data_IF_668240998737
#
_entry.id   IF_668240998737
#
_cell.length_a   1.000
_cell.length_b   1.000
_cell.length_c   1.000
_cell.angle_alpha   90.00
_cell.angle_beta   90.00
_cell.angle_gamma   90.00
#
_symmetry.space_group_name_H-M   'P 1'
#
loop_
_entity.id
_entity.type
_entity.pdbx_description
1 polymer ?
#
# COMPACT_ATOMS: atom_id res chain seq x y z
N UNK A 1 22.98 28.45 -7.12
CA UNK A 1 21.96 28.20 -6.51
C UNK A 1 20.84 27.19 -7.91
N UNK A 2 20.59 26.35 -7.54
CA UNK A 2 19.75 25.20 -8.27
C UNK A 2 18.28 26.19 -7.75
N UNK A 3 17.73 27.04 -8.68
CA UNK A 3 16.22 27.12 -8.27
C UNK A 3 15.33 26.17 -7.85
N UNK A 4 14.68 26.18 -6.48
CA UNK A 4 14.07 25.68 -6.12
C UNK A 4 13.02 25.27 -6.63
N UNK A 5 12.30 24.10 -7.43
CA UNK A 5 11.17 23.81 -8.21
C UNK A 5 9.88 23.99 -8.06
N UNK A 6 8.99 24.85 -8.25
CA UNK A 6 7.55 25.43 -7.86
C UNK A 6 6.79 23.97 -8.26
N UNK A 7 6.77 23.19 -7.43
CA UNK A 7 6.01 21.94 -7.57
C UNK A 7 4.39 22.21 -8.04
N UNK A 8 4.00 23.73 -7.96
CA UNK A 8 2.73 23.62 -8.57
C UNK A 8 2.79 23.82 -10.13
N UNK A 9 3.87 25.02 -10.55
CA UNK A 9 4.09 25.30 -12.28
C UNK A 9 4.27 23.66 -12.58
N UNK A 10 5.14 22.87 -11.77
CA UNK A 10 5.80 21.81 -12.58
C UNK A 10 4.51 20.88 -12.87
N UNK A 11 3.45 20.24 -11.62
CA UNK A 11 2.71 19.74 -11.60
C UNK A 11 1.24 19.99 -12.49
N UNK A 12 1.04 21.08 -12.90
CA UNK A 12 -0.02 21.84 -14.02
C UNK A 12 0.36 21.82 -14.77
N UNK A 13 1.60 22.17 -15.35
CA UNK A 13 2.11 22.79 -17.03
C UNK A 13 3.24 21.74 -17.59
N UNK A 14 4.31 21.11 -17.13
CA UNK A 14 5.07 20.55 -17.22
C UNK A 14 4.52 19.70 -17.79
N UNK A 15 5.36 18.97 -18.92
CA UNK A 15 4.59 17.19 -20.13
C UNK A 15 4.42 16.41 -18.76
N UNK A 16 3.13 15.98 -19.31
CA UNK A 16 2.35 14.73 -17.88
C UNK A 16 3.49 13.53 -18.23
N UNK A 17 4.13 12.48 -19.15
CA UNK A 17 5.24 12.02 -19.11
C UNK A 17 5.96 12.12 -18.11
N UNK A 18 6.63 13.13 -18.10
CA UNK A 18 8.06 14.12 -17.14
C UNK A 18 7.80 13.55 -16.00
N UNK A 19 6.38 14.63 -15.41
CA UNK A 19 5.43 14.78 -14.55
C UNK A 19 5.66 13.13 -13.51
N UNK A 20 4.80 12.44 -14.23
CA UNK A 20 4.28 11.05 -13.27
C UNK A 20 5.76 10.07 -13.55
N UNK A 21 6.88 10.11 -14.72
CA UNK A 21 7.95 8.97 -13.99
C UNK A 21 8.54 10.04 -12.87
N UNK A 22 8.80 11.20 -12.89
CA UNK A 22 9.11 11.90 -11.75
C UNK A 22 8.98 11.58 -10.58
N UNK A 23 7.56 11.39 -10.40
CA UNK A 23 6.57 11.13 -9.29
C UNK A 23 6.52 9.56 -8.94
N UNK A 24 6.69 8.81 -9.87
CA UNK A 24 6.65 7.50 -9.85
C UNK A 24 7.53 6.63 -9.26
N UNK A 25 8.68 7.07 -10.00
CA UNK A 25 9.87 6.17 -9.86
C UNK A 25 10.35 6.17 -8.54
N UNK A 26 10.55 7.24 -7.49
CA UNK A 26 10.72 7.49 -6.49
C UNK A 26 9.87 6.47 -5.64
N UNK A 27 8.43 7.04 -5.76
CA UNK A 27 7.82 5.63 -5.39
C UNK A 27 7.54 4.45 -5.41
N UNK A 28 8.10 3.77 -6.97
CA UNK A 28 8.40 2.33 -7.07
C UNK A 28 9.79 2.14 -6.44
N UNK A 29 11.06 2.85 -5.92
CA UNK A 29 11.65 2.55 -5.17
C UNK A 29 11.49 2.56 -4.07
N UNK A 30 10.90 3.15 -3.59
CA UNK A 30 9.71 2.65 -1.81
C UNK A 30 9.09 1.87 -1.42
N UNK A 31 8.14 1.58 -2.78
CA UNK A 31 7.97 0.19 -2.63
C UNK A 31 8.55 -1.23 -2.98
N UNK A 32 9.28 -1.22 -4.01
CA UNK A 32 10.36 -2.40 -3.70
C UNK A 32 11.50 -2.71 -2.49
N UNK A 33 11.76 -1.41 -2.13
CA UNK A 33 12.84 -1.31 -0.79
C UNK A 33 12.09 -2.26 0.39
N UNK A 34 10.70 -1.25 0.61
CA UNK A 34 9.96 -1.99 1.74
C UNK A 34 9.66 -3.75 1.59
N UNK A 35 9.45 -3.81 0.41
CA UNK A 35 9.29 -5.57 0.08
C UNK A 35 10.06 -6.34 0.39
N UNK A 36 11.66 -5.37 0.00
CA UNK A 36 13.11 -6.20 -0.06
C UNK A 36 13.51 -6.64 1.62
N UNK A 37 12.98 -5.29 2.03
CA UNK A 37 13.47 -5.43 4.06
C UNK A 37 12.84 -6.38 4.38
N UNK A 38 11.43 -6.53 4.28
CA UNK A 38 10.58 -7.65 4.85
C UNK A 38 11.16 -8.85 4.68
N UNK A 39 11.62 -9.53 3.41
CA UNK A 39 12.31 -10.48 3.16
C UNK A 39 13.44 -10.44 4.15
N UNK A 40 14.41 -9.84 3.54
CA UNK A 40 15.70 -9.58 4.72
C UNK A 40 15.60 -9.88 6.17
N UNK A 41 14.52 -8.90 6.44
CA UNK A 41 13.66 -9.18 8.01
C UNK A 41 13.63 -10.82 8.39
N UNK A 42 12.96 -11.44 7.90
CA UNK A 42 12.80 -12.85 7.65
C UNK A 42 13.69 -13.60 7.58
N UNK A 43 14.42 -13.05 6.75
CA UNK A 43 15.71 -14.08 6.79
C UNK A 43 16.68 -14.18 7.84
N UNK A 44 16.98 -13.29 8.63
CA UNK A 44 17.62 -12.46 9.69
C UNK A 44 17.08 -13.05 10.63
N UNK A 45 15.79 -13.26 11.00
CA UNK A 45 15.27 -13.85 12.18
C UNK A 45 14.96 -15.49 11.81
N UNK A 46 15.20 -16.10 10.68
CA UNK A 46 15.43 -17.33 10.48
C UNK A 46 16.46 -17.98 10.31
N UNK A 47 17.73 -17.10 11.20
CA UNK A 47 18.90 -17.86 11.53
C UNK A 47 18.69 -18.06 13.00
N UNK A 48 17.81 -18.00 13.86
CA UNK A 48 17.36 -17.53 15.58
C UNK A 48 17.23 -19.06 15.50
N UNK A 49 15.37 -19.34 15.41
CA UNK A 49 15.27 -20.77 15.32
C UNK A 49 13.50 -20.31 14.86
N UNK A 50 12.80 -21.79 14.89
CA UNK A 50 11.66 -22.05 14.05
C UNK A 50 10.76 -20.92 14.58
N UNK A 51 10.77 -21.08 16.36
CA UNK A 51 9.40 -20.21 16.54
C UNK A 51 9.92 -19.13 16.38
N UNK A 52 11.01 -18.15 16.68
CA UNK A 52 11.30 -16.38 16.34
C UNK A 52 10.56 -16.33 15.16
N UNK A 53 10.96 -17.35 13.70
CA UNK A 53 10.73 -17.20 12.44
C UNK A 53 8.61 -17.12 12.52
N UNK A 54 8.07 -18.26 13.25
CA UNK A 54 6.89 -18.20 13.32
C UNK A 54 5.89 -16.83 14.49
N UNK A 55 6.46 -16.62 15.11
CA UNK A 55 6.32 -15.48 16.04
C UNK A 55 6.02 -13.79 15.28
N UNK A 56 7.35 -13.94 14.09
CA UNK A 56 7.55 -13.12 13.67
C UNK A 56 6.12 -12.91 12.01
N UNK A 57 5.94 -14.19 12.16
CA UNK A 57 4.95 -14.07 11.02
C UNK A 57 3.24 -14.01 11.23
N UNK A 58 3.37 -14.61 12.52
CA UNK A 58 1.97 -13.98 13.49
C UNK A 58 1.76 -12.83 13.83
N UNK A 59 2.82 -11.97 13.87
CA UNK A 59 2.95 -10.40 13.96
C UNK A 59 3.10 -9.54 13.07
N UNK A 60 2.99 -10.33 11.66
CA UNK A 60 2.65 -9.50 10.51
C UNK A 60 1.32 -8.90 10.43
N UNK A 61 0.11 -9.82 11.02
CA UNK A 61 -1.18 -9.10 10.65
C UNK A 61 -0.84 -7.82 11.63
N UNK A 62 -0.52 -7.69 12.95
CA UNK A 62 -0.34 -6.63 13.21
C UNK A 62 0.45 -5.74 13.13
N UNK A 63 1.43 -5.64 12.32
CA UNK A 63 2.12 -4.66 11.61
C UNK A 63 1.03 -4.52 10.30
N UNK A 64 0.49 -5.22 9.71
CA UNK A 64 -0.32 -4.80 8.55
C UNK A 64 -1.32 -4.06 9.19
N UNK A 65 -2.19 -4.00 10.39
CA UNK A 65 -3.46 -3.53 10.82
C UNK A 65 -2.28 -1.80 11.15
N UNK A 66 -1.47 -1.91 11.57
CA UNK A 66 -1.01 -0.31 11.91
C UNK A 66 -0.77 0.41 10.52
N UNK A 67 0.05 -0.38 9.22
CA UNK A 67 0.33 0.14 8.15
C UNK A 67 -1.08 0.36 7.63
N UNK A 68 -2.17 -0.16 7.72
CA UNK A 68 -3.32 0.26 7.10
C UNK A 68 -4.04 1.56 7.82
N UNK A 69 -3.79 1.80 9.05
CA UNK A 69 -4.12 2.97 9.72
C UNK A 69 -3.33 4.27 9.08
N UNK A 70 -2.00 3.70 8.74
CA UNK A 70 -1.13 5.04 8.60
C UNK A 70 -1.17 5.31 6.83
N UNK A 71 -1.72 4.33 6.41
CA UNK A 71 -2.72 4.79 5.22
C UNK A 71 -3.58 5.41 5.21
N UNK A 72 -4.98 5.10 5.98
CA UNK A 72 -6.25 5.96 6.38
C UNK A 72 -5.64 7.71 6.06
N UNK A 73 -4.80 7.70 7.20
CA UNK A 73 -4.58 8.99 7.62
C UNK A 73 -4.07 9.90 6.63
N UNK A 74 -2.49 8.91 5.82
CA UNK A 74 -2.11 9.61 5.01
C UNK A 74 -2.81 9.63 3.74
N UNK A 75 -3.44 8.80 3.45
CA UNK A 75 -4.36 9.11 2.10
C UNK A 75 -5.23 9.92 2.35
N UNK A 76 -6.04 9.98 3.37
CA UNK A 76 -7.11 10.78 3.66
C UNK A 76 -6.41 12.46 3.61
N UNK A 77 -5.74 12.86 4.53
CA UNK A 77 -5.02 14.35 4.24
C UNK A 77 -4.38 14.30 2.95
N UNK A 78 -3.57 13.57 2.79
CA UNK A 78 -2.92 13.84 1.46
C UNK A 78 -4.04 13.65 0.10
N UNK A 79 -4.50 13.06 -0.43
CA UNK A 79 -5.90 13.49 -1.36
C UNK A 79 -5.88 15.24 -0.95
N UNK A 80 -6.78 15.25 0.01
CA UNK A 80 -7.22 16.91 0.35
C UNK A 80 -6.30 17.69 0.23
N UNK A 81 -5.17 17.49 0.70
CA UNK A 81 -3.59 18.41 0.90
C UNK A 81 -3.41 19.12 -0.95
N UNK A 82 -3.23 17.81 -1.57
CA UNK A 82 -2.81 18.01 -3.11
C UNK A 82 -4.14 18.91 -3.92
N UNK A 83 -5.51 18.73 -3.30
CA UNK A 83 -6.11 19.37 -4.16
C UNK A 83 -6.65 20.77 -3.41
N UNK A 84 -5.80 21.11 -2.26
CA UNK A 84 -6.59 22.52 -1.64
C UNK A 84 -5.08 23.20 -2.55
N UNK A 85 -3.53 22.50 -2.49
CA UNK A 85 -2.68 23.34 -3.09
C UNK A 85 -2.93 23.47 -4.29
N UNK A 86 -3.49 22.68 -5.38
CA UNK A 86 -4.02 22.78 -6.51
C UNK A 86 -5.22 23.74 -6.68
N UNK A 87 -6.20 23.78 -5.80
CA UNK A 87 -6.96 25.33 -5.37
C UNK A 87 -5.71 26.98 -5.34
N UNK A 88 -4.67 26.92 -4.64
CA UNK A 88 -3.69 27.48 -3.84
C UNK A 88 -4.61 28.34 -2.63
N UNK A 89 -5.07 27.03 -2.06
CA UNK A 89 -5.96 27.47 -0.82
C UNK A 89 -4.40 26.88 0.48
N UNK A 90 -3.38 27.49 0.49
CA UNK A 90 -2.24 26.80 1.22
C UNK A 90 -2.69 26.62 2.75
N UNK A 91 -3.42 27.38 3.58
CA UNK A 91 -4.40 27.35 4.95
C UNK A 91 -4.71 26.19 5.22
N UNK A 92 -6.07 26.08 3.90
CA UNK A 92 -6.48 24.83 4.30
C UNK A 92 -5.41 23.39 4.03
N UNK A 93 -4.86 23.40 3.14
CA UNK A 93 -3.93 22.45 3.19
C UNK A 93 -2.83 22.20 4.47
N UNK A 94 -2.47 23.39 4.72
CA UNK A 94 -1.57 23.42 6.20
C UNK A 94 -2.16 23.11 7.21
N UNK A 95 -3.63 23.09 7.96
CA UNK A 95 -4.65 22.48 8.52
C UNK A 95 -4.28 21.11 8.47
N UNK A 96 -4.74 21.06 7.29
CA UNK A 96 -5.02 19.28 7.26
C UNK A 96 -3.76 18.46 7.16
N UNK A 97 -3.02 19.30 6.92
CA UNK A 97 -1.24 18.66 7.14
C UNK A 97 -1.09 18.04 8.62
N UNK A 98 -1.28 18.98 9.61
CA UNK A 98 -1.20 19.28 10.99
C UNK A 98 -1.99 18.54 11.58
N UNK A 99 -3.28 18.57 11.04
CA UNK A 99 -4.30 17.15 11.62
C UNK A 99 -4.58 15.90 11.27
N UNK A 100 -3.88 15.81 10.16
CA UNK A 100 -3.68 14.58 9.94
C UNK A 100 -2.48 13.88 10.36
N UNK A 101 -1.69 14.43 10.61
CA UNK A 101 0.03 14.07 11.21
C UNK A 101 -0.20 13.36 12.41
N UNK A 102 -1.10 14.48 13.55
CA UNK A 102 -1.52 14.72 14.82
C UNK A 102 -2.42 13.82 15.04
N UNK A 103 -3.25 13.37 14.40
CA UNK A 103 -4.76 11.81 14.57
C UNK A 103 -3.58 11.02 14.47
N UNK A 104 -3.07 10.60 13.14
CA UNK A 104 -2.31 9.63 13.17
C UNK A 104 -1.19 8.83 14.44
N UNK A 105 -0.93 10.03 14.90
CA UNK A 105 -0.18 9.79 16.39
C UNK A 105 -0.62 9.21 17.52
N UNK A 106 -1.70 9.74 17.47
CA UNK A 106 -3.09 9.20 18.73
C UNK A 106 -3.46 8.34 18.19
N UNK A 107 -3.89 7.65 16.98
CA UNK A 107 -4.07 6.84 16.52
C UNK A 107 -3.03 5.43 16.60
N UNK A 108 -2.16 5.88 16.11
CA UNK A 108 -0.63 4.66 16.57
C UNK A 108 -0.91 4.47 18.09
N UNK A 109 -0.74 5.29 19.18
CA UNK A 109 -0.43 5.49 20.26
C UNK A 109 -1.49 4.60 21.12
N UNK A 110 -3.03 4.82 20.61
CA UNK A 110 -4.46 3.66 21.10
C UNK A 110 -4.05 2.33 20.67
N UNK A 111 -3.31 2.58 19.46
CA UNK A 111 -2.64 0.74 19.17
C UNK A 111 -2.19 0.30 19.91
N UNK A 112 -0.85 1.16 20.24
CA UNK A 112 0.12 0.74 20.82
C UNK A 112 -0.12 0.07 22.19
N UNK A 113 -0.71 1.23 23.32
CA UNK A 113 -1.64 1.31 24.55
C UNK A 113 -2.44 -0.35 24.65
N UNK A 114 -3.19 -0.53 23.58
CA UNK A 114 -4.56 -1.62 23.69
C UNK A 114 -3.60 -2.71 23.51
N UNK A 115 -2.61 -2.83 22.40
CA UNK A 115 -1.93 -3.84 22.15
C UNK A 115 -1.29 -4.15 23.52
N UNK A 116 -0.45 -3.55 24.18
CA UNK A 116 0.00 -3.58 25.66
C UNK A 116 -0.66 -4.51 26.71
N UNK A 117 -1.71 -3.84 26.67
CA UNK A 117 -2.73 -4.19 28.01
C UNK A 117 -3.22 -5.45 27.37
N UNK A 118 -3.39 -6.00 26.11
CA UNK A 118 -4.47 -7.27 25.39
C UNK A 118 -3.01 -7.91 24.53
N UNK A 119 -1.84 -8.01 25.15
CA UNK A 119 -0.63 -8.28 24.33
C UNK A 119 -1.16 -9.96 24.58
N UNK A 120 -1.30 -10.84 25.67
CA UNK A 120 -1.11 -12.34 25.66
C UNK A 120 -2.39 -12.76 24.37
N UNK A 121 -4.14 -12.12 25.16
CA UNK A 121 -4.92 -12.39 24.11
C UNK A 121 -5.10 -11.85 22.74
N UNK A 122 -4.23 -10.84 22.24
CA UNK A 122 -4.04 -10.69 20.96
C UNK A 122 -3.16 -11.68 20.43
N UNK A 123 -1.61 -12.24 20.67
CA UNK A 123 -1.07 -13.48 20.19
C UNK A 123 -1.69 -14.34 20.61
N UNK A 124 -2.41 -14.76 21.29
CA UNK A 124 -3.09 -16.53 21.21
C UNK A 124 -4.46 -16.21 19.93
N UNK A 125 -4.93 -14.63 20.26
CA UNK A 125 -5.99 -14.65 19.03
C UNK A 125 -5.61 -14.82 17.75
N UNK A 126 -4.35 -14.90 17.39
CA UNK A 126 -3.65 -13.95 16.10
C UNK A 126 -2.89 -15.90 15.68
N UNK A 127 -2.99 -16.94 16.54
CA UNK A 127 -2.63 -18.43 16.73
C UNK A 127 -1.69 -18.53 17.45
N UNK A 128 -1.01 -18.14 18.13
CA UNK A 128 0.45 -18.55 18.80
C UNK A 128 -0.22 -19.55 19.41
N UNK A 129 0.82 -20.79 19.73
CA UNK A 129 0.86 -21.73 20.22
C UNK A 129 1.86 -21.70 21.40
N UNK A 130 1.54 -22.88 22.60
CA UNK A 130 2.39 -22.38 23.96
C UNK A 130 4.09 -22.29 24.21
N UNK A 131 4.22 -22.87 22.81
CA UNK A 131 5.44 -22.96 22.61
C UNK A 131 6.60 -21.50 21.88
N UNK A 132 5.34 -21.06 21.43
CA UNK A 132 5.66 -19.61 20.45
C UNK A 132 5.15 -18.30 21.01
N UNK A 133 4.61 -18.85 22.03
CA UNK A 133 3.65 -17.42 22.92
C UNK A 133 4.68 -16.34 23.68
N UNK A 134 5.73 -17.02 24.18
CA UNK A 134 6.44 -16.17 24.62
C UNK A 134 7.62 -15.09 23.83
N UNK A 135 7.86 -15.77 22.60
CA UNK A 135 8.30 -15.04 21.24
C UNK A 135 7.69 -14.14 20.81
N UNK A 136 6.44 -14.21 20.69
CA UNK A 136 5.29 -13.50 20.08
C UNK A 136 5.22 -12.28 21.01
N UNK A 137 4.89 -12.47 22.02
CA UNK A 137 4.85 -11.79 23.23
C UNK A 137 6.36 -10.95 23.41
N UNK A 138 7.28 -10.97 23.53
CA UNK A 138 8.65 -10.24 23.19
C UNK A 138 8.18 -9.22 21.91
N UNK A 139 7.98 -10.01 20.61
CA UNK A 139 8.30 -9.46 19.19
C UNK A 139 7.68 -8.05 19.84
N UNK A 140 6.07 -8.32 19.27
CA UNK A 140 4.82 -8.02 19.71
C UNK A 140 5.01 -6.52 20.44
N UNK A 141 5.37 -6.57 21.92
CA UNK A 141 5.70 -5.54 22.79
C UNK A 141 6.59 -4.49 22.42
N UNK A 142 7.61 -4.99 22.26
CA UNK A 142 8.52 -3.86 21.29
C UNK A 142 8.21 -3.43 20.29
N UNK A 143 7.78 -4.39 19.22
CA UNK A 143 7.48 -3.21 17.81
C UNK A 143 6.06 -2.19 18.11
N UNK A 144 5.14 -2.88 18.81
CA UNK A 144 3.87 -1.96 19.03
C UNK A 144 4.36 -0.58 19.49
N UNK A 145 5.22 -0.76 20.33
CA UNK A 145 5.37 0.94 21.06
C UNK A 145 6.29 2.06 19.72
N UNK A 146 6.40 1.47 18.87
CA UNK A 146 6.54 1.65 17.34
C UNK A 146 5.53 2.50 16.46
N UNK A 147 4.45 1.63 16.91
CA UNK A 147 3.40 1.77 15.83
C UNK A 147 3.08 3.41 16.07
N UNK A 148 3.30 4.43 16.91
CA UNK A 148 3.07 5.66 16.90
C UNK A 148 3.62 6.13 16.00
N UNK A 149 5.15 5.59 15.97
CA UNK A 149 5.96 6.28 14.47
C UNK A 149 5.98 5.55 13.50
N UNK A 150 5.36 4.23 12.86
CA UNK A 150 5.04 4.11 11.81
C UNK A 150 3.86 5.04 10.98
N UNK A 151 2.82 4.66 12.05
CA UNK A 151 1.61 5.91 11.66
C UNK A 151 1.67 7.21 10.83
N UNK A 152 3.23 7.41 12.14
CA UNK A 152 3.14 8.96 11.61
C UNK A 152 3.88 9.06 10.35
N UNK A 153 4.77 7.74 10.43
CA UNK A 153 5.86 7.51 8.97
C UNK A 153 5.08 8.04 7.74
N UNK A 154 4.63 7.14 7.79
CA UNK A 154 3.33 6.66 6.72
C UNK A 154 2.33 7.77 6.27
N UNK A 155 1.85 8.57 7.01
CA UNK A 155 1.20 9.69 7.26
C UNK A 155 2.26 11.04 6.36
N UNK A 156 3.40 11.23 6.76
CA UNK A 156 4.38 12.02 6.35
C UNK A 156 4.66 11.77 5.09
N UNK A 157 4.95 10.45 4.81
CA UNK A 157 5.54 9.54 3.68
C UNK A 157 4.65 10.04 2.45
N UNK A 158 3.13 10.32 2.77
CA UNK A 158 1.92 10.22 1.98
C UNK A 158 1.59 11.34 1.41
N UNK A 159 1.87 12.26 2.45
CA UNK A 159 1.70 13.79 2.55
C UNK A 159 2.48 14.42 2.03
N UNK A 160 3.84 13.67 2.09
CA UNK A 160 5.20 14.58 1.26
C UNK A 160 4.95 14.70 -0.60
N UNK A 161 4.65 13.48 -0.50
CA UNK A 161 4.25 12.86 -1.84
C UNK A 161 2.77 13.92 -2.75
N UNK A 162 2.16 13.53 -2.43
CA UNK A 162 0.72 14.27 -2.83
C UNK A 162 1.04 15.91 -2.37
N UNK A 163 2.23 16.70 -1.88
CA UNK A 163 2.58 17.84 -1.97
C UNK A 163 3.61 17.90 -3.36
N UNK A 164 3.94 16.82 -4.29
CA UNK A 164 4.83 16.96 -5.37
C UNK A 164 6.52 16.35 -5.21
N UNK A 165 6.53 16.36 -3.64
CA UNK A 165 7.73 15.71 -3.21
C UNK A 165 8.33 14.45 -2.70
N UNK A 166 8.09 13.68 -4.14
CA UNK A 166 8.36 11.93 -3.77
C UNK A 166 9.38 11.60 -3.72
N UNK A 167 10.62 12.58 -3.52
CA UNK A 167 11.95 12.01 -3.80
C UNK A 167 12.39 12.55 -2.25
N UNK A 168 12.15 13.51 -1.46
CA UNK A 168 11.87 13.13 -0.26
C UNK A 168 11.60 12.71 0.50
N UNK A 169 10.18 12.05 0.27
CA UNK A 169 9.44 10.77 0.94
C UNK A 169 9.96 9.47 0.64
N UNK A 170 10.88 9.34 -0.42
CA UNK A 170 11.67 8.03 -0.58
C UNK A 170 12.95 8.41 -0.01
N UNK A 171 13.61 9.27 0.35
CA UNK A 171 14.96 9.33 0.61
C UNK A 171 14.58 8.98 2.41
N UNK A 172 13.70 9.32 2.99
CA UNK A 172 12.95 9.10 4.35
C UNK A 172 12.52 8.02 5.24
N UNK A 173 11.94 7.19 3.80
CA UNK A 173 11.43 5.46 3.81
C UNK A 173 12.89 4.80 4.02
N UNK A 174 14.07 5.28 2.65
CA UNK A 174 14.91 4.20 2.60
C UNK A 174 15.84 4.56 3.85
N UNK A 175 15.70 5.42 4.53
CA UNK A 175 16.92 5.90 5.19
C UNK A 175 16.03 4.71 6.50
N UNK A 176 15.61 4.40 6.76
CA UNK A 176 14.82 3.60 8.01
C UNK A 176 15.05 2.20 7.31
N UNK A 177 15.01 1.70 6.09
CA UNK A 177 14.97 0.78 5.63
C UNK A 177 16.65 0.17 5.72
N UNK A 178 17.61 0.99 5.13
CA UNK A 178 18.44 0.89 5.54
C UNK A 178 19.33 0.85 6.63
N UNK A 179 18.90 1.29 7.58
CA UNK A 179 19.44 1.46 9.09
C UNK A 179 18.77 0.35 9.83
N UNK A 180 17.98 -0.59 9.40
CA UNK A 180 17.27 -1.99 10.03
C UNK A 180 18.22 -2.81 9.35
N UNK A 181 18.78 -3.05 8.05
CA UNK A 181 19.22 -3.89 7.05
C UNK A 181 20.75 -3.94 8.03
N UNK A 182 21.33 -2.87 8.34
CA UNK A 182 22.18 -2.69 9.56
C UNK A 182 22.18 -3.30 10.74
N UNK A 183 20.98 -2.98 11.40
CA UNK A 183 21.00 -3.11 12.93
C UNK A 183 20.50 -4.31 13.17
N UNK A 184 19.63 -5.03 12.29
CA UNK A 184 18.89 -6.31 12.55
C UNK A 184 19.82 -7.60 12.47
N UNK A 185 21.21 -7.60 11.63
CA UNK A 185 22.18 -8.67 11.78
C UNK A 185 23.31 -8.01 13.25
N UNK A 186 23.34 -6.91 13.07
CA UNK A 186 23.88 -6.88 14.21
C UNK A 186 23.43 -6.90 15.82
N UNK A 187 22.32 -6.67 15.74
CA UNK A 187 21.76 -7.01 16.92
C UNK A 187 21.19 -8.59 17.25
N UNK A 188 20.78 -9.47 16.14
CA UNK A 188 20.69 -10.52 16.02
C UNK A 188 21.62 -11.71 16.24
N UNK A 189 22.46 -11.24 15.44
CA UNK A 189 23.84 -12.54 15.05
C UNK A 189 24.86 -12.19 16.14
N UNK A 190 25.34 -10.16 16.12
CA UNK A 190 26.37 -9.90 16.83
C UNK A 190 26.19 -10.02 18.11
N UNK A 191 25.20 -9.39 18.49
CA UNK A 191 25.23 -9.45 20.07
C UNK A 191 24.37 -10.17 20.91
N UNK A 192 23.53 -11.14 19.61
CA UNK A 192 22.78 -12.37 20.29
C UNK A 192 21.86 -12.09 20.61
N UNK A 193 21.03 -11.04 20.50
CA UNK A 193 19.90 -10.89 21.13
C UNK A 193 18.39 -11.40 20.75
N UNK A 194 18.81 -12.40 19.74
CA UNK A 194 17.86 -13.00 19.78
C UNK A 194 16.85 -12.48 18.99
N UNK A 195 15.00 -13.38 19.00
CA UNK A 195 14.10 -12.42 18.53
C UNK A 195 13.80 -10.64 19.06
N UNK A 196 14.30 -10.68 20.30
CA UNK A 196 14.45 -9.27 21.27
C UNK A 196 15.13 -7.95 20.40
N UNK A 197 16.38 -8.84 19.24
CA UNK A 197 17.26 -7.52 18.64
C UNK A 197 16.33 -7.32 17.38
N UNK A 198 16.00 -8.21 16.79
CA UNK A 198 14.73 -7.81 15.80
C UNK A 198 13.67 -6.87 15.87
N UNK A 199 13.46 -7.09 17.37
CA UNK A 199 11.78 -6.46 17.04
C UNK A 199 12.71 -4.67 17.82
N UNK A 200 13.85 -4.46 19.13
CA UNK A 200 14.39 -3.53 18.62
C UNK A 200 14.95 -2.96 17.36
N UNK A 201 15.76 -3.72 16.67
CA UNK A 201 15.85 -3.03 15.35
C UNK A 201 14.67 -2.29 14.48
N UNK A 202 13.71 -2.74 14.63
CA UNK A 202 12.84 -2.41 13.88
C UNK A 202 12.16 -1.06 14.19
N UNK A 203 11.93 -1.41 15.81
CA UNK A 203 11.61 -0.03 16.38
C UNK A 203 12.58 0.98 16.32
N UNK A 204 13.85 0.81 16.49
CA UNK A 204 14.81 1.99 16.27
C UNK A 204 14.95 2.41 14.94
N UNK A 205 14.49 1.63 13.86
CA UNK A 205 14.70 2.22 12.43
C UNK A 205 13.21 2.39 11.80
N UNK A 206 12.25 2.46 12.21
CA UNK A 206 11.22 2.86 12.09
C UNK A 206 11.17 4.24 12.56
N UNK A 207 11.59 4.81 14.49
CA UNK A 207 11.74 5.68 14.58
C UNK A 207 12.45 6.88 13.96
N UNK A 208 13.87 6.16 13.24
CA UNK A 208 14.39 6.74 12.51
C UNK A 208 13.77 7.38 11.40
N UNK A 209 13.10 6.35 10.44
CA UNK A 209 12.43 6.77 9.27
C UNK A 209 11.54 7.87 9.59
N UNK A 210 10.90 8.07 10.87
CA UNK A 210 9.85 8.76 10.95
C UNK A 210 9.96 10.30 11.10
N UNK A 211 11.75 10.33 11.98
CA UNK A 211 12.19 11.19 13.00
C UNK A 211 12.67 12.15 11.06
N UNK A 212 13.52 11.54 10.42
CA UNK A 212 14.13 11.73 8.77
C UNK A 212 12.81 12.08 8.06
N UNK A 213 11.78 11.60 7.88
CA UNK A 213 10.40 12.27 6.97
C UNK A 213 10.21 13.85 8.00
N UNK A 214 10.21 13.63 9.20
CA UNK A 214 9.71 14.64 9.59
C UNK A 214 11.16 16.31 9.54
N UNK A 215 12.09 15.72 9.03
CA UNK A 215 12.91 16.86 9.61
C UNK A 215 13.19 17.44 7.91
N UNK A 216 12.94 16.34 6.94
CA UNK A 216 12.77 16.69 5.22
C UNK A 216 11.73 17.45 5.23
N UNK A 217 10.66 16.97 6.07
CA UNK A 217 9.19 17.99 5.68
C UNK A 217 9.50 19.05 5.82
N UNK A 218 10.23 19.54 6.63
CA UNK A 218 10.83 21.29 7.67
C UNK A 218 11.44 21.54 6.20
N UNK A 219 12.01 21.45 5.41
CA UNK A 219 12.96 21.50 4.41
C UNK A 219 12.05 21.82 2.77
N UNK A 220 12.65 22.86 2.38
CA UNK A 220 12.05 23.39 0.68
C UNK A 220 10.59 23.12 1.04
N UNK A 221 9.90 23.67 0.08
CA UNK A 221 8.53 24.33 -0.09
C UNK A 221 7.48 23.38 0.52
N UNK A 222 7.88 22.17 1.61
CA UNK A 222 6.62 21.20 1.65
C UNK A 222 6.16 22.42 2.89
N UNK A 223 4.96 22.04 3.22
CA UNK A 223 4.06 22.38 4.46
C UNK A 223 4.51 22.16 5.65
N UNK A 224 4.79 23.17 6.45
CA UNK A 224 5.57 22.94 7.96
C UNK A 224 4.36 22.16 8.91
N UNK A 225 4.49 21.25 9.46
CA UNK A 225 3.42 20.79 10.62
C UNK A 225 3.84 22.11 11.70
N UNK A 226 2.65 22.27 12.09
CA UNK A 226 2.44 22.74 13.48
C UNK A 226 1.69 22.79 14.34
N UNK A 227 1.77 22.84 15.37
CA UNK A 227 0.89 22.16 16.53
C UNK A 227 -0.25 23.75 16.30
N UNK A 228 0.12 24.82 16.04
CA UNK A 228 -0.98 25.59 15.86
C UNK A 228 -1.94 25.38 14.84
N UNK A 229 -2.02 24.86 13.93
CA UNK A 229 -2.14 24.93 12.78
C UNK A 229 -3.31 23.32 13.02
N UNK A 230 -2.89 22.77 14.19
CA UNK A 230 -3.70 21.67 14.70
C UNK A 230 -5.41 22.17 14.72
N UNK A 231 -6.15 21.57 13.80
CA UNK A 231 -7.81 21.83 13.82
C UNK A 231 -8.96 21.07 13.66
N UNK A 232 -9.16 20.39 14.62
CA UNK A 232 -9.66 19.13 14.82
C UNK A 232 -11.27 19.51 14.23
N UNK A 233 -12.11 19.51 13.13
CA UNK A 233 -12.88 19.93 12.95
C UNK A 233 -13.79 18.57 12.24
N UNK A 234 -15.04 18.68 11.85
CA UNK A 234 -15.95 17.70 11.52
C UNK A 234 -15.38 17.51 9.91
N UNK A 235 -15.64 18.43 9.24
CA UNK A 235 -14.98 18.41 8.01
C UNK A 235 -13.90 17.94 7.53
N UNK A 236 -12.67 18.10 8.11
CA UNK A 236 -11.13 17.72 7.86
C UNK A 236 -11.58 16.26 8.19
N UNK A 237 -12.18 15.70 9.20
CA UNK A 237 -12.54 14.40 9.82
C UNK A 237 -13.00 13.89 8.91
N UNK A 238 -14.19 14.49 8.56
CA UNK A 238 -14.69 13.43 7.14
C UNK A 238 -13.79 13.57 5.92
N UNK A 239 -12.96 14.31 5.24
CA UNK A 239 -12.33 14.43 4.54
C UNK A 239 -11.30 13.33 4.26
N UNK A 240 -10.74 13.08 6.10
CA UNK A 240 -9.89 11.78 6.00
C UNK A 240 -10.22 10.44 6.08
N UNK A 241 -11.22 10.59 6.54
CA UNK A 241 -12.92 9.27 6.16
C UNK A 241 -12.74 9.00 4.81
N UNK A 242 -13.30 9.81 4.07
CA UNK A 242 -13.70 9.96 2.82
C UNK A 242 -12.49 9.33 1.95
N UNK A 243 -11.40 10.26 2.10
CA UNK A 243 -9.71 9.59 1.30
C UNK A 243 -9.03 8.48 1.70
N UNK A 244 -9.45 8.03 3.14
CA UNK A 244 -8.56 7.35 3.65
C UNK A 244 -9.32 5.68 3.56
N UNK A 245 -10.31 5.59 3.70
CA UNK A 245 -11.24 4.32 3.70
C UNK A 245 -11.00 3.62 2.41
N UNK A 246 -11.04 4.19 1.42
CA UNK A 246 -10.80 3.26 0.18
C UNK A 246 -9.49 2.30 0.43
N UNK A 247 -8.40 3.55 1.18
CA UNK A 247 -7.13 2.46 1.00
C UNK A 247 -7.12 1.29 2.40
N UNK A 248 -8.19 1.62 3.58
CA UNK A 248 -8.25 0.85 4.43
C UNK A 248 -9.22 -0.43 4.17
N UNK A 249 -10.06 -0.30 3.18
CA UNK A 249 -10.98 -1.49 2.60
C UNK A 249 -9.85 -2.14 1.47
N UNK A 250 -9.09 -1.55 0.97
CA UNK A 250 -7.93 -2.16 -0.13
C UNK A 250 -7.25 -2.86 1.12
N UNK A 251 -6.78 -2.76 2.09
CA UNK A 251 -5.98 -3.56 2.52
C UNK A 251 -6.34 -4.91 3.56
N UNK A 252 -7.61 -4.42 4.03
CA UNK A 252 -8.46 -5.08 5.12
C UNK A 252 -8.88 -6.27 4.11
N UNK A 253 -9.69 -5.96 2.94
CA UNK A 253 -9.77 -7.26 2.02
C UNK A 253 -8.88 -7.83 1.45
N UNK A 254 -7.89 -7.06 1.10
CA UNK A 254 -6.98 -8.11 0.44
C UNK A 254 -6.34 -9.16 2.06
N UNK A 255 -6.33 -8.95 3.10
CA UNK A 255 -5.36 -9.77 4.13
C UNK A 255 -6.70 -11.05 4.15
N UNK A 256 -7.88 -10.66 4.06
CA UNK A 256 -9.21 -11.60 4.44
C UNK A 256 -8.94 -12.38 3.38
N UNK A 257 -8.44 -11.88 1.94
CA UNK A 257 -8.21 -12.69 0.55
C UNK A 257 -7.84 -13.67 0.77
N UNK A 258 -6.31 -13.45 1.37
CA UNK A 258 -5.25 -14.16 1.61
C UNK A 258 -5.49 -15.00 2.31
N UNK A 259 -6.05 -15.20 4.01
CA UNK A 259 -6.30 -16.16 4.40
C UNK A 259 -7.77 -17.16 3.99
N UNK A 260 -8.63 -16.90 3.18
CA UNK A 260 -9.70 -17.42 2.32
C UNK A 260 -8.59 -18.17 1.11
N UNK A 261 -7.73 -17.62 0.73
CA UNK A 261 -7.14 -18.26 -0.47
C UNK A 261 -6.64 -19.42 -0.09
N UNK A 262 -5.76 -19.49 1.31
CA UNK A 262 -4.65 -20.38 2.31
C UNK A 262 -5.62 -21.44 2.79
N UNK A 263 -7.15 -20.93 2.96
CA UNK A 263 -7.67 -22.20 3.81
C UNK A 263 -8.14 -22.68 2.54
N UNK A 264 -8.91 -22.28 1.55
CA UNK A 264 -9.48 -22.75 0.38
C UNK A 264 -8.23 -24.35 -0.90
N UNK A 265 -6.68 -23.85 -0.48
CA UNK A 265 -5.92 -24.23 -1.16
C UNK A 265 -5.50 -25.70 -0.02
N UNK A 266 -5.83 -25.37 1.20
CA UNK A 266 -5.51 -26.28 2.62
C UNK A 266 -6.23 -27.30 2.18
N UNK A 267 -7.29 -27.38 1.59
CA UNK A 267 -8.39 -28.70 1.40
C UNK A 267 -7.65 -29.63 0.42
N UNK A 268 -6.73 -28.79 -0.27
CA UNK A 268 -5.96 -29.72 -1.73
C UNK A 268 -4.60 -30.31 -1.14
N UNK A 269 -3.98 -29.77 -0.07
CA UNK A 269 -2.39 -29.95 0.66
C UNK A 269 -1.59 -29.14 0.87
N UNK A 270 -0.46 -29.45 1.06
CA UNK A 270 0.36 -28.54 1.75
C UNK A 270 0.80 -27.87 0.33
N UNK A 271 1.35 -28.57 -0.84
CA UNK A 271 1.64 -28.50 -2.34
C UNK A 271 1.16 -27.29 -2.64
N UNK A 272 -0.19 -27.28 -2.82
CA UNK A 272 -1.53 -26.09 -3.01
C UNK A 272 -1.02 -24.84 -2.34
N UNK A 273 -0.86 -25.04 -1.45
CA UNK A 273 -1.05 -24.09 -0.10
C UNK A 273 0.41 -23.33 -0.25
N UNK A 274 1.84 -23.98 -0.51
CA UNK A 274 2.81 -23.59 -0.76
C UNK A 274 3.00 -22.65 -2.75
N UNK A 275 2.42 -23.53 -3.41
CA UNK A 275 2.38 -23.29 -5.01
C UNK A 275 1.42 -21.67 -4.68
N UNK A 276 0.51 -21.34 -4.55
CA UNK A 276 -0.61 -20.25 -4.14
C UNK A 276 -0.13 -18.87 -3.49
N UNK A 277 0.94 -19.72 -2.41
CA UNK A 277 1.57 -18.29 -1.60
C UNK A 277 3.16 -17.78 -2.46
N UNK A 278 3.61 -18.85 -3.19
CA UNK A 278 4.51 -18.18 -4.40
C UNK A 278 3.91 -17.06 -5.58
N UNK A 279 3.08 -17.78 -6.15
CA UNK A 279 2.04 -16.80 -6.83
C UNK A 279 1.71 -15.41 -6.48
N UNK A 280 0.83 -15.46 -5.07
CA UNK A 280 0.59 -14.26 -4.59
C UNK A 280 1.86 -13.53 -4.20
N UNK A 281 3.14 -14.24 -3.90
CA UNK A 281 4.44 -13.14 -3.77
C UNK A 281 4.99 -12.79 -4.96
N UNK A 282 5.12 -13.09 -6.29
CA UNK A 282 5.30 -12.86 -7.37
C UNK A 282 4.25 -11.55 -7.93
N UNK A 283 2.67 -11.91 -7.79
CA UNK A 283 1.92 -10.83 -8.09
C UNK A 283 1.74 -9.83 -7.09
N UNK A 284 2.16 -9.89 -5.67
CA UNK A 284 2.48 -8.55 -5.04
C UNK A 284 3.85 -7.61 -5.44
N UNK A 285 4.84 -8.36 -5.34
CA UNK A 285 5.72 -7.64 -6.24
C UNK A 285 5.72 -6.65 -7.39
N UNK A 286 4.89 -8.16 -8.72
CA UNK A 286 4.74 -7.22 -10.34
C UNK A 286 3.82 -5.61 -9.33
N UNK A 287 3.04 -6.20 -9.27
CA UNK A 287 2.03 -5.06 -8.62
C UNK A 287 2.27 -4.03 -7.92
N UNK A 288 3.18 -4.48 -6.64
CA UNK A 288 3.92 -2.52 -6.66
C UNK A 288 4.62 -1.71 -7.27
N UNK A 289 4.65 -2.77 -8.29
CA UNK A 289 5.36 -1.50 -9.90
C UNK A 289 4.04 -0.69 -10.47
N UNK A 290 2.84 -1.21 -10.12
CA UNK A 290 1.59 -0.39 -11.01
C UNK A 290 1.12 0.74 -9.72
N UNK A 291 1.07 -0.23 -8.27
CA UNK A 291 0.65 0.90 -7.00
C UNK A 291 1.51 1.92 -6.95
N UNK A 292 2.77 1.75 -7.39
CA UNK A 292 3.64 2.88 -7.39
C UNK A 292 3.76 3.92 -8.31
N UNK A 293 3.19 3.22 -9.74
CA UNK A 293 3.17 4.51 -10.42
C UNK A 293 1.71 5.20 -10.65
N UNK A 294 0.47 4.47 -9.91
CA UNK A 294 -0.74 4.88 -9.49
C UNK A 294 -0.36 6.11 -8.44
N UNK A 295 0.31 5.38 -7.32
CA UNK A 295 0.82 6.86 -6.32
C UNK A 295 1.32 7.84 -6.74
N UNK A 296 2.13 8.07 -8.11
CA UNK A 296 2.69 9.26 -8.68
C UNK A 296 1.78 9.59 -9.52
N UNK A 297 0.78 9.06 -9.87
CA UNK A 297 -0.36 10.11 -10.39
C UNK A 297 -1.22 10.59 -9.45
N UNK A 298 -1.40 10.34 -8.27
CA UNK A 298 -2.57 11.11 -7.80
C UNK A 298 -2.10 12.02 -7.39
N UNK A 299 -0.48 12.65 -6.85
CA UNK A 299 -0.41 14.52 -6.73
C UNK A 299 -1.11 14.94 -7.96
N UNK A 300 -0.44 14.59 -9.17
CA UNK A 300 -0.61 15.24 -10.46
C UNK A 300 -2.89 15.58 -10.66
N UNK A 301 -2.89 14.35 -10.51
CA UNK A 301 -4.45 14.04 -10.43
C UNK A 301 -4.90 15.35 -9.18
N UNK A 302 -4.87 15.44 -8.28
CA UNK A 302 -5.06 15.92 -7.13
C UNK A 302 -5.26 17.78 -7.34
N UNK A 303 -3.37 18.11 -7.77
CA UNK A 303 -3.55 19.32 -8.16
C UNK A 303 -4.16 19.92 -9.36
N UNK A 304 -4.07 18.91 -10.52
CA UNK A 304 -4.90 19.22 -11.54
C UNK A 304 -6.56 19.62 -11.40
N UNK A 305 -6.97 18.69 -10.35
CA UNK A 305 -8.37 18.54 -10.39
C UNK A 305 -8.73 19.82 -9.37
N UNK A 306 -8.07 20.08 -8.59
CA UNK A 306 -8.11 21.11 -7.79
C UNK A 306 -8.04 22.31 -8.66
N UNK A 307 -6.98 22.63 -9.54
CA UNK A 307 -6.70 23.67 -10.31
C UNK A 307 -7.73 23.89 -11.38
N UNK A 308 -8.77 23.30 -11.91
CA UNK A 308 -10.44 22.69 -12.50
C UNK A 308 -9.45 22.09 -13.94
N UNK A 309 -8.11 21.78 -14.31
CA UNK A 309 -7.38 21.64 -15.00
C UNK A 309 -8.02 19.90 -15.47
N UNK A 310 -9.08 19.47 -15.35
CA UNK A 310 -9.87 18.26 -15.91
C UNK A 310 -8.83 17.38 -16.79
N UNK A 311 -8.95 18.42 -18.44
CA UNK A 311 -8.33 17.43 -19.37
C UNK A 311 -6.93 17.01 -19.21
N UNK A 312 -6.04 17.25 -18.25
CA UNK A 312 -4.72 17.29 -17.97
C UNK A 312 -4.68 16.02 -16.87
N UNK A 313 -5.96 16.01 -16.25
CA UNK A 313 -6.33 14.83 -15.45
C UNK A 313 -6.05 13.62 -16.09
N UNK A 314 -7.20 13.75 -17.23
CA UNK A 314 -7.65 12.32 -18.75
C UNK A 314 -6.69 12.07 -19.14
N UNK A 315 -5.82 12.72 -19.56
CA UNK A 315 -4.17 12.86 -20.08
C UNK A 315 -3.46 11.84 -19.40
N UNK A 316 -3.03 12.30 -18.00
CA UNK A 316 -2.56 11.95 -17.02
C UNK A 316 -3.36 9.73 -17.11
N UNK A 317 -3.99 9.76 -16.37
CA UNK A 317 -4.61 8.73 -16.44
C UNK A 317 -4.58 7.63 -17.49
N UNK A 318 -4.61 7.94 -18.92
CA UNK A 318 -4.43 7.11 -19.73
C UNK A 318 -3.62 6.86 -20.35
N UNK A 319 -2.27 7.84 -19.98
CA UNK A 319 -0.89 7.48 -19.99
C UNK A 319 -0.33 6.77 -18.89
N UNK A 320 -0.79 6.44 -17.75
CA UNK A 320 -0.65 5.83 -16.57
C UNK A 320 -1.28 4.72 -16.85
N UNK A 321 -2.25 4.28 -17.69
CA UNK A 321 -3.19 2.92 -18.27
C UNK A 321 -2.35 2.10 -19.04
N UNK A 322 -2.00 3.23 -20.11
CA UNK A 322 -0.99 2.51 -20.90
C UNK A 322 0.09 2.00 -20.15
N UNK A 323 1.04 2.98 -19.63
CA UNK A 323 2.10 2.91 -18.72
C UNK A 323 2.10 1.01 -18.61
N UNK A 324 1.02 1.36 -17.14
CA UNK A 324 0.78 0.22 -16.33
C UNK A 324 0.35 -1.43 -16.74
N UNK A 325 -0.36 -0.86 -18.52
CA UNK A 325 -1.34 -2.05 -19.01
C UNK A 325 0.20 -2.65 -19.77
N UNK A 326 1.02 -1.95 -20.59
CA UNK A 326 2.27 -2.42 -21.72
C UNK A 326 2.94 -3.15 -20.27
N UNK A 327 3.73 -2.45 -19.10
CA UNK A 327 4.01 -3.27 -18.43
C UNK A 327 3.42 -4.80 -17.88
N UNK A 328 2.58 -4.57 -17.79
CA UNK A 328 2.02 -5.80 -16.86
C UNK A 328 1.81 -6.90 -17.87
N UNK A 329 1.50 -6.67 -19.32
CA UNK A 329 1.34 -7.48 -20.50
C UNK A 329 2.39 -8.44 -20.48
N UNK A 330 3.71 -7.51 -20.33
CA UNK A 330 5.59 -7.89 -20.80
C UNK A 330 5.48 -8.71 -19.84
N UNK A 331 5.48 -8.43 -18.19
CA UNK A 331 4.91 -9.26 -17.10
C UNK A 331 4.33 -10.59 -17.54
N UNK A 332 3.12 -10.68 -17.84
CA UNK A 332 2.18 -11.77 -18.29
C UNK A 332 2.69 -12.82 -19.23
N UNK A 333 3.55 -11.87 -20.50
CA UNK A 333 3.98 -13.04 -21.31
C UNK A 333 5.38 -13.59 -20.72
N UNK A 334 6.22 -13.21 -20.16
CA UNK A 334 7.06 -14.05 -19.25
C UNK A 334 6.54 -14.91 -18.14
N UNK A 335 5.61 -14.55 -17.58
CA UNK A 335 5.31 -15.46 -16.21
C UNK A 335 4.45 -16.17 -17.22
N UNK A 336 4.07 -16.20 -17.96
CA UNK A 336 3.14 -17.78 -18.65
C UNK A 336 4.44 -18.35 -19.58
N UNK A 337 4.95 -17.79 -19.93
CA UNK A 337 6.31 -18.71 -21.10
C UNK A 337 7.24 -19.20 -20.08
N UNK A 338 7.12 -18.56 -19.07
CA UNK A 338 8.51 -19.29 -17.76
C UNK A 338 7.51 -19.66 -16.69
N UNK A 339 6.47 -20.10 -16.63
CA UNK A 339 5.96 -19.91 -15.45
C UNK A 339 6.95 -21.45 -14.33
N UNK A 340 6.90 -22.52 -14.88
CA UNK A 340 7.56 -23.51 -14.28
C UNK A 340 8.94 -23.28 -13.86
N UNK A 341 9.94 -22.94 -14.57
CA UNK A 341 10.90 -21.96 -13.99
C UNK A 341 10.70 -21.18 -13.30
N UNK A 342 10.37 -20.08 -12.79
CA UNK A 342 9.61 -18.96 -11.90
C UNK A 342 9.56 -19.65 -10.40
N UNK A 343 8.54 -20.89 -10.51
CA UNK A 343 8.08 -21.34 -9.43
C UNK A 343 9.34 -22.26 -8.81
N UNK A 344 10.07 -22.61 -9.83
CA UNK A 344 11.55 -23.85 -9.06
C UNK A 344 12.72 -23.04 -8.74
N UNK A 345 12.45 -21.67 -9.09
CA UNK A 345 13.43 -21.12 -8.35
C UNK A 345 12.96 -20.82 -6.73
N UNK A 346 11.95 -20.54 -6.47
CA UNK A 346 11.31 -20.56 -4.72
C UNK A 346 11.29 -22.24 -4.09
N UNK A 347 11.30 -22.99 -5.12
CA UNK A 347 10.72 -24.66 -4.61
C UNK A 347 11.26 -25.32 -5.15
N UNK A 348 11.69 -26.60 -5.02
CA UNK A 348 12.33 -27.37 -6.04
C UNK A 348 11.11 -28.53 -6.18
N UNK A 349 10.32 -28.25 -5.30
CA UNK A 349 9.71 -30.13 -5.53
C UNK A 349 8.38 -29.81 -6.76
N UNK A 350 8.28 -30.90 -7.02
CA UNK A 350 7.22 -31.27 -8.63
C UNK A 350 5.79 -30.84 -8.33
N UNK A 351 5.53 -31.18 -7.12
CA UNK A 351 3.99 -30.81 -6.95
C UNK A 351 3.71 -29.48 -6.73
N UNK A 352 4.93 -28.97 -6.41
CA UNK A 352 4.26 -27.42 -5.71
C UNK A 352 4.59 -26.69 -7.15
N UNK A 353 5.91 -27.06 -8.27
CA UNK A 353 5.83 -26.40 -9.25
C UNK A 353 4.91 -26.49 -10.38
N UNK A 354 3.98 -27.98 -10.36
CA UNK A 354 3.04 -28.46 -11.22
C UNK A 354 1.69 -27.32 -10.41
N UNK A 355 1.07 -27.19 -9.54
CA UNK A 355 0.23 -26.11 -8.95
C UNK A 355 0.92 -24.40 -9.20
N UNK A 356 1.81 -24.64 -8.80
CA UNK A 356 2.45 -23.08 -8.68
C UNK A 356 2.25 -22.59 -10.06
N UNK A 357 2.58 -23.38 -10.96
CA UNK A 357 2.69 -22.54 -12.74
C UNK A 357 1.31 -22.71 -13.12
N UNK A 358 0.70 -23.55 -12.81
CA UNK A 358 -0.47 -23.52 -13.13
C UNK A 358 -1.40 -22.22 -13.06
N UNK A 359 -1.54 -22.41 -11.65
CA UNK A 359 -1.86 -21.02 -10.76
C UNK A 359 -1.28 -19.76 -10.98
N UNK A 360 -0.02 -19.67 -11.65
CA UNK A 360 0.41 -18.39 -12.19
C UNK A 360 0.04 -18.14 -13.54
N UNK A 361 -0.51 -19.32 -14.36
CA UNK A 361 -0.37 -19.07 -15.63
C UNK A 361 -1.90 -18.10 -15.91
N UNK A 362 -2.62 -18.90 -14.94
CA UNK A 362 -4.12 -18.45 -15.06
C UNK A 362 -4.00 -16.99 -14.32
N UNK A 363 -3.48 -16.39 -13.02
CA UNK A 363 -2.97 -15.03 -12.34
C UNK A 363 -2.45 -14.06 -13.60
N UNK A 364 -1.97 -14.57 -14.29
CA UNK A 364 -0.92 -13.77 -15.02
C UNK A 364 -1.59 -13.89 -16.52
N UNK A 365 -2.87 -14.06 -16.79
CA UNK A 365 -3.73 -13.55 -17.57
C UNK A 365 -4.95 -11.99 -17.41
N UNK A 366 -5.06 -11.95 -16.27
CA UNK A 366 -5.36 -11.00 -15.59
C UNK A 366 -4.26 -10.00 -15.19
N UNK A 367 -3.42 -9.63 -15.39
CA UNK A 367 -2.10 -8.73 -15.46
C UNK A 367 -2.71 -7.04 -16.30
N UNK A 368 -2.41 -7.66 -17.26
CA UNK A 368 -3.31 -6.33 -18.20
C UNK A 368 -4.16 -5.31 -17.69
N UNK A 369 -5.21 -6.17 -17.03
CA UNK A 369 -6.65 -5.53 -16.40
C UNK A 369 -6.39 -4.67 -15.10
N UNK A 370 -5.44 -5.04 -14.31
CA UNK A 370 -4.99 -4.90 -13.04
C UNK A 370 -4.60 -3.25 -12.96
N UNK A 371 -4.17 -2.55 -13.99
CA UNK A 371 -3.89 -1.05 -14.25
C UNK A 371 -4.70 -0.62 -14.20
N UNK A 372 -6.03 -1.01 -15.13
CA UNK A 372 -7.11 0.28 -14.79
C UNK A 372 -8.07 0.18 -13.51
N UNK A 373 -8.17 -1.49 -12.84
CA UNK A 373 -8.85 -1.48 -11.81
C UNK A 373 -8.18 -0.58 -10.65
N UNK A 374 -6.70 -0.30 -10.51
CA UNK A 374 -5.87 0.62 -9.65
C UNK A 374 -6.14 1.79 -9.87
N UNK A 375 -5.45 2.03 -10.50
CA UNK A 375 -5.74 3.29 -11.50
C UNK A 375 -7.07 4.11 -11.03
N UNK A 376 -8.37 3.38 -11.44
CA UNK A 376 -9.44 4.01 -11.06
C UNK A 376 -10.03 4.05 -9.86
N UNK A 377 -9.59 3.56 -8.94
CA UNK A 377 -9.53 3.13 -7.43
C UNK A 377 -8.99 4.01 -7.15
N UNK A 378 -7.63 4.81 -7.46
CA UNK A 378 -6.89 6.19 -6.98
C UNK A 378 -7.25 7.40 -7.54
N UNK A 379 -7.57 7.79 -9.19
CA UNK A 379 -8.60 8.51 -9.02
C UNK A 379 -9.70 8.90 -8.44
N UNK A 380 -11.17 7.62 -8.46
CA UNK A 380 -11.66 7.59 -7.61
C UNK A 380 -11.46 8.44 -5.81
N UNK A 381 -10.29 8.22 -5.48
CA UNK A 381 -10.09 8.23 -3.99
C UNK A 381 -9.62 9.81 -4.19
N UNK A 382 -8.54 10.35 -5.10
CA UNK A 382 -8.43 11.39 -5.48
C UNK A 382 -9.48 12.43 -5.69
N UNK A 383 -10.25 12.51 -6.63
CA UNK A 383 -11.47 13.21 -6.71
C UNK A 383 -12.49 13.33 -6.25
N UNK A 384 -12.49 12.63 -4.77
CA UNK A 384 -13.43 13.17 -3.32
C UNK A 384 -14.97 12.46 -3.84
N UNK A 385 -14.61 10.95 -4.46
CA UNK A 385 -15.93 10.13 -5.35
C UNK A 385 -15.81 8.73 -3.74
N UNK A 386 -15.89 8.59 -2.89
CA UNK A 386 -15.74 7.76 -1.50
C UNK A 386 -16.43 6.43 -1.73
N UNK A 387 -17.38 6.75 -2.15
CA UNK A 387 -18.22 5.38 -2.41
C UNK A 387 -17.79 4.41 -3.89
N UNK A 388 -17.56 5.39 -4.57
CA UNK A 388 -17.11 4.50 -6.22
C UNK A 388 -15.45 4.08 -6.10
N UNK A 389 -14.82 4.94 -5.14
CA UNK A 389 -13.17 4.54 -4.51
C UNK A 389 -13.45 2.95 -3.29
N UNK A 390 -14.59 3.19 -2.85
CA UNK A 390 -14.33 1.91 -1.92
C UNK A 390 -15.12 0.52 -2.97
N UNK A 391 -15.86 1.09 -3.25
CA UNK A 391 -16.70 0.22 -4.41
C UNK A 391 -15.16 -0.85 -5.33
N UNK A 392 -14.58 0.13 -6.17
CA UNK A 392 -13.37 -0.89 -6.66
C UNK A 392 -12.22 -1.19 -5.79
N UNK A 393 -12.36 -0.31 -4.78
CA UNK A 393 -11.08 -1.04 -3.73
C UNK A 393 -11.50 -2.52 -3.09
N UNK A 394 -13.05 -2.62 -2.63
CA UNK A 394 -13.66 -3.87 -2.33
C UNK A 394 -13.57 -4.83 -3.91
N UNK A 395 -13.67 -4.51 -5.10
CA UNK A 395 -13.93 -5.44 -5.64
C UNK A 395 -13.23 -6.54 -6.32
N UNK A 396 -12.11 -6.23 -6.15
CA UNK A 396 -10.86 -7.18 -6.91
C UNK A 396 -10.67 -8.27 -5.54
N UNK A 397 -10.52 -7.43 -3.98
CA UNK A 397 -10.06 -8.77 -2.87
C UNK A 397 -11.77 -8.80 -2.12
N UNK A 398 -12.49 -8.38 -2.19
CA UNK A 398 -14.02 -8.57 -1.49
C UNK A 398 -15.20 -8.93 -2.51
N UNK A 399 -15.48 -8.17 -3.20
CA UNK A 399 -17.10 -8.59 -3.86
C UNK A 399 -17.03 -9.63 -4.73
N UNK A 400 -15.82 -9.51 -5.21
CA UNK A 400 -15.59 -10.72 -6.18
C UNK A 400 -15.06 -12.00 -5.78
N UNK A 401 -13.89 -11.73 -4.97
CA UNK A 401 -12.97 -12.94 -5.01
C UNK A 401 -13.88 -13.93 -4.03
N UNK A 402 -14.56 -12.89 -2.40
CA UNK A 402 -15.00 -14.04 -1.75
C UNK A 402 -15.99 -14.87 -2.32
N UNK A 403 -16.61 -14.24 -3.26
CA UNK A 403 -17.87 -15.39 -3.46
C UNK A 403 -17.12 -16.55 -4.36
N UNK A 404 -16.31 -16.27 -5.60
CA UNK A 404 -15.16 -16.83 -6.40
C UNK A 404 -14.51 -17.98 -5.71
N UNK A 405 -14.12 -17.55 -4.60
CA UNK A 405 -12.80 -18.42 -3.84
C UNK A 405 -14.36 -20.05 -3.21
N UNK A 406 -15.25 -19.63 -3.06
CA UNK A 406 -16.50 -20.73 -2.54
C UNK A 406 -17.07 -21.13 -3.74
N UNK A 407 -17.35 -20.65 -4.66
CA UNK A 407 -18.24 -21.32 -6.16
C UNK A 407 -17.21 -22.07 -6.87
N UNK A 408 -15.78 -21.43 -7.19
CA UNK A 408 -15.23 -22.02 -8.15
C UNK A 408 -14.44 -23.20 -7.92
N UNK A 409 -13.95 -23.44 -6.39
CA UNK A 409 -13.32 -25.06 -6.07
C UNK A 409 -14.66 -25.35 -6.06
N UNK A 410 -15.80 -25.28 -5.81
CA UNK A 410 -17.12 -26.66 -5.91
C UNK A 410 -16.96 -26.78 -7.20
N UNK A 411 -17.21 -26.48 -8.27
CA UNK A 411 -17.38 -26.68 -9.65
C UNK A 411 -15.95 -27.61 -10.04
N UNK A 412 -14.95 -26.87 -9.90
CA UNK A 412 -13.35 -27.34 -10.64
C UNK A 412 -12.72 -27.58 -9.48
N UNK A 413 -12.79 -27.84 -8.16
CA UNK A 413 -11.50 -28.47 -7.50
C UNK A 413 -10.81 -27.69 -7.16
N UNK A 414 -9.21 -27.74 -7.66
CA UNK A 414 -8.16 -27.42 -7.29
C UNK A 414 -7.90 -25.98 -8.26
N UNK A 415 -8.35 -26.30 -9.41
CA UNK A 415 -8.07 -25.53 -10.51
C UNK A 415 -9.01 -23.74 -10.44
N UNK A 416 -10.69 -24.49 -9.78
CA UNK A 416 -10.91 -23.32 -9.16
C UNK A 416 -10.32 -22.42 -8.43
N UNK A 417 -9.69 -23.05 -7.47
CA UNK A 417 -8.65 -22.06 -6.18
C UNK A 417 -7.87 -21.20 -6.95
N UNK A 418 -7.03 -21.49 -8.10
CA UNK A 418 -6.15 -21.23 -8.84
C UNK A 418 -6.65 -19.97 -10.04
N UNK A 419 -7.71 -20.46 -10.59
CA UNK A 419 -8.42 -18.94 -11.49
C UNK A 419 -8.94 -18.07 -11.05
N UNK A 420 -9.32 -18.52 -9.40
CA UNK A 420 -10.14 -17.52 -8.59
C UNK A 420 -9.75 -15.51 -9.08
N UNK A 421 -8.65 -15.63 -8.34
CA UNK A 421 -7.70 -14.07 -8.57
C UNK A 421 -8.15 -13.36 -9.87
N UNK A 422 -8.02 -14.32 -11.05
CA UNK A 422 -7.82 -14.10 -12.48
C UNK A 422 -9.72 -13.81 -12.58
N UNK A 423 -10.45 -14.39 -12.38
CA UNK A 423 -12.09 -14.14 -12.06
C UNK A 423 -12.03 -13.10 -11.55
N UNK A 424 -11.80 -12.64 -10.16
CA UNK A 424 -12.26 -11.95 -9.41
C UNK A 424 -11.49 -10.19 -10.27
N UNK A 425 -10.37 -10.39 -10.93
CA UNK A 425 -10.05 -9.27 -11.43
C UNK A 425 -10.41 -9.03 -12.61
N UNK A 426 -11.41 -9.78 -13.91
CA UNK A 426 -11.89 -9.62 -15.26
C UNK A 426 -13.28 -9.02 -14.78
N UNK A 427 -14.07 -9.78 -13.20
CA UNK A 427 -14.59 -8.62 -12.78
C UNK A 427 -14.89 -7.34 -12.34
N UNK A 428 -13.36 -7.44 -11.83
CA UNK A 428 -13.33 -5.98 -11.08
C UNK A 428 -13.16 -4.89 -12.19
N UNK A 429 -12.07 -5.20 -13.31
CA UNK A 429 -12.13 -4.62 -14.41
C UNK A 429 -13.42 -4.42 -15.17
N UNK A 430 -14.53 -5.00 -15.53
CA UNK A 430 -15.63 -4.86 -16.10
C UNK A 430 -16.43 -3.42 -15.19
N UNK A 431 -16.30 -3.58 -14.12
CA UNK A 431 -16.64 -2.72 -13.04
C UNK A 431 -16.07 -1.09 -13.36
N UNK A 432 -14.71 -1.05 -13.25
CA UNK A 432 -13.92 -0.67 -13.16
C UNK A 432 -14.14 0.79 -14.63
N UNK A 433 -14.32 0.07 -15.53
CA UNK A 433 -14.81 1.23 -16.71
C UNK A 433 -15.75 1.84 -16.66
N UNK A 434 -16.95 1.66 -16.28
CA UNK A 434 -18.19 2.60 -16.44
C UNK A 434 -17.98 3.71 -14.74
N UNK A 435 -17.35 3.59 -14.08
CA UNK A 435 -17.05 4.04 -12.85
C UNK A 435 -16.32 5.40 -13.52
N UNK A 436 -14.93 4.62 -14.06
CA UNK A 436 -13.75 5.58 -14.55
C UNK A 436 -14.70 6.55 -15.51
N UNK A 437 -15.18 5.94 -16.92
CA UNK A 437 -16.02 7.21 -17.48
C UNK A 437 -17.25 8.12 -16.93
N UNK A 438 -17.62 7.32 -15.92
CA UNK A 438 -19.07 8.18 -15.20
C UNK A 438 -17.72 9.72 -14.39
N UNK A 439 -16.43 9.55 -14.16
CA UNK A 439 -16.34 10.21 -13.32
C UNK A 439 -15.31 11.20 -14.60
N UNK A 440 -15.06 10.73 -15.46
CA UNK A 440 -15.12 12.20 -16.93
C UNK A 440 -16.14 12.60 -17.61
N UNK A 441 -17.08 12.15 -17.50
CA UNK A 441 -18.81 12.56 -17.90
C UNK A 441 -18.69 13.68 -16.59
N UNK A 442 -18.64 13.10 -15.05
CA UNK A 442 -18.44 14.56 -14.38
C UNK A 442 -17.87 15.50 -14.74
N UNK A 443 -16.51 15.62 -14.72
CA UNK A 443 -15.27 16.90 -15.10
C UNK A 443 -15.71 17.38 -16.35
N UNK A 444 -16.51 16.97 -17.30
CA UNK A 444 -16.42 17.26 -18.43
C UNK A 444 -17.77 18.39 -18.19
N UNK A 445 -18.84 17.95 -17.75
CA UNK A 445 -20.11 18.82 -17.03
C UNK A 445 -19.28 19.86 -15.88
N UNK A 446 -18.63 19.72 -14.93
CA UNK A 446 -17.91 21.05 -14.13
C UNK A 446 -17.27 22.03 -15.14
N UNK A 447 -16.98 21.74 -16.14
CA UNK A 447 -15.71 22.08 -17.07
C UNK A 447 -16.56 23.13 -17.99
N UNK A 448 -18.23 22.62 -17.99
CA UNK A 448 -19.19 23.26 -19.28
C UNK A 448 -19.94 24.35 -18.16
N UNK A 449 -20.21 24.20 -16.87
CA UNK A 449 -21.21 24.32 -16.07
C UNK A 449 -20.05 25.64 -15.26
N UNK A 450 -18.97 25.89 -14.80
CA UNK A 450 -18.10 26.51 -14.33
C UNK A 450 -18.44 26.13 -12.63
N UNK A 451 -19.09 25.41 -12.21
CA UNK A 451 -19.52 24.86 -11.04
C UNK A 451 -18.08 24.60 -9.73
N UNK A 452 -17.68 25.18 -9.11
CA UNK A 452 -16.98 24.88 -8.19
C UNK A 452 -17.55 23.21 -7.59
N UNK A 453 -16.44 22.48 -7.42
CA UNK A 453 -17.68 20.71 -7.18
C UNK A 453 -17.75 21.26 -5.37
N UNK A 454 -18.44 20.91 -5.11
CA UNK A 454 -19.41 21.48 -4.13
C UNK A 454 -18.72 20.13 -2.92
N UNK A 455 -17.90 21.02 -1.90
CA UNK A 455 -17.33 20.66 -1.19
C UNK A 455 -18.09 19.72 -0.23
#
# INVERSE_FOLDING_TARGET
MKRERDNYTFLTHAPVHRVIFTMAIPTIISMLSTSMYNLADTYFVGTINTQSVAAVGISFSVMAIIQAVGFFFGHGSGNYISRQLGAKEHRKAEQMASTGFILSFFAGLLIAILGQIFITPLAIFLGSTPTILPYTERYLGIVMLGAPFMTMSLTLNNQMRFQGNTMSAMKGILSGVLLNLVLAPLLIIYFCMGITGAAIATLISQTFGCLMLFLMSRRGQNIRIRLKDFTPNKQLAKEIIFGGTPSLSRQGLGSISTILLNVAAGAYGDAAIAGMSIVTRISFFTYAIVIGLGQGFQPLCGFCYGAHLYQRVKEAFYFCIKCGTVFLSVCALVGFAFSEFIIGLFRSDPDVIHVGAAALQWQVLSFPLVSTIVLTNMLMQTIRKPIRANLVAAARSGLFFIPLIFILPHFFGLLGVEMCQAWADACSFTMAIPIAWSAFRDMNRLKKTGEIPVE
#
